data_IF_458807687610
#
_entry.id   IF_458807687610
#
_cell.length_a   1.000
_cell.length_b   1.000
_cell.length_c   1.000
_cell.angle_alpha   90.00
_cell.angle_beta   90.00
_cell.angle_gamma   90.00
#
_symmetry.space_group_name_H-M   'P 1'
#
loop_
_entity.id
_entity.type
_entity.pdbx_description
1 polymer ?
#
# COMPACT_ATOMS: atom_id res chain seq x y z
N UNK A 1 -5.45 -4.09 -3.67
CA UNK A 1 -6.67 -3.73 -2.57
C UNK A 1 -5.97 -3.34 -1.56
N UNK A 2 -6.47 -2.02 -1.62
CA UNK A 2 -6.12 -1.27 -0.23
C UNK A 2 -6.81 -1.31 0.89
N UNK A 3 -6.43 -1.10 2.29
CA UNK A 3 -7.84 -1.31 3.08
C UNK A 3 -7.36 -0.42 4.26
N UNK A 4 -8.37 0.95 5.01
CA UNK A 4 -8.32 1.22 5.78
C UNK A 4 -8.27 -0.33 7.17
N UNK A 5 -7.48 0.28 8.39
CA UNK A 5 -7.47 -0.58 9.35
C UNK A 5 -7.29 0.42 10.20
N UNK A 6 -8.48 0.75 11.61
CA UNK A 6 -8.51 1.42 13.19
C UNK A 6 -7.62 2.62 12.55
N UNK A 7 -8.29 3.33 11.58
CA UNK A 7 -7.52 4.81 10.93
C UNK A 7 -6.88 5.02 10.28
N UNK A 8 -6.32 4.07 9.95
CA UNK A 8 -4.32 4.36 8.76
C UNK A 8 -4.78 3.82 7.67
N UNK A 9 -4.54 4.39 6.42
CA UNK A 9 -4.41 4.06 4.84
C UNK A 9 -3.15 3.55 4.42
N UNK A 10 -2.90 2.74 3.96
CA UNK A 10 -1.75 2.49 3.02
C UNK A 10 -1.49 3.84 2.64
N UNK A 11 0.17 3.97 2.90
CA UNK A 11 0.61 4.97 1.43
C UNK A 11 1.51 4.39 0.71
N UNK A 12 1.23 4.92 -0.64
CA UNK A 12 2.12 4.11 -1.78
C UNK A 12 2.58 5.27 -2.60
N UNK A 13 3.68 5.01 -2.77
CA UNK A 13 4.66 5.94 -3.85
C UNK A 13 4.13 5.51 -5.04
N UNK A 14 3.88 7.00 -5.86
CA UNK A 14 4.04 6.80 -6.80
C UNK A 14 4.27 5.60 -8.06
N UNK A 15 5.45 5.20 -7.96
CA UNK A 15 6.71 4.54 -8.44
C UNK A 15 6.76 3.08 -7.93
N UNK A 16 5.91 3.01 -6.91
CA UNK A 16 5.69 1.61 -6.59
C UNK A 16 4.75 0.80 -7.39
N UNK A 17 5.22 -0.59 -7.65
CA UNK A 17 3.85 -1.50 -8.82
C UNK A 17 3.61 -2.70 -7.44
N UNK A 18 2.21 -2.34 -7.56
CA UNK A 18 1.40 -2.74 -6.80
C UNK A 18 0.54 -3.98 -7.58
N UNK A 19 1.08 -5.56 -7.31
CA UNK A 19 0.66 -6.45 -8.09
C UNK A 19 -1.08 -6.46 -7.77
N UNK A 20 -1.80 -6.50 -9.12
CA UNK A 20 -3.40 -6.71 -9.08
C UNK A 20 -4.11 -7.39 -7.88
N UNK A 21 -3.28 -8.32 -6.97
CA UNK A 21 -3.83 -9.69 -6.40
C UNK A 21 -3.60 -9.11 -4.92
N UNK A 22 -2.34 -8.10 -5.13
CA UNK A 22 -1.75 -8.11 -3.47
C UNK A 22 -3.04 -7.17 -2.57
N UNK A 23 -2.93 -7.45 -1.18
CA UNK A 23 -3.60 -6.67 -0.20
C UNK A 23 -2.59 -5.43 0.76
N UNK A 24 -3.10 -4.69 0.59
CA UNK A 24 -2.03 -3.80 1.48
C UNK A 24 -3.55 -3.21 2.82
N UNK A 25 -3.21 -3.69 4.02
CA UNK A 25 -3.81 -2.75 5.40
C UNK A 25 -3.36 -2.27 6.57
N UNK A 26 -4.16 -1.00 6.92
CA UNK A 26 -3.74 -0.81 8.23
C UNK A 26 -2.26 0.41 7.87
N UNK A 27 -1.17 0.47 8.94
CA UNK A 27 -0.53 1.25 8.52
C UNK A 27 0.52 1.10 8.57
N UNK A 28 0.42 0.96 6.70
CA UNK A 28 1.64 0.37 6.00
C UNK A 28 1.95 1.37 4.63
N UNK A 29 3.79 1.69 4.68
CA UNK A 29 4.07 2.50 3.58
C UNK A 29 5.09 1.64 2.50
N UNK A 30 5.09 2.01 1.29
CA UNK A 30 5.35 1.30 0.39
C UNK A 30 6.26 2.56 -0.26
N UNK A 31 7.75 2.82 -0.26
CA UNK A 31 8.25 3.52 -0.62
C UNK A 31 8.75 3.57 -2.15
N UNK A 32 9.21 4.57 -2.89
CA UNK A 32 9.71 4.38 -4.38
C UNK A 32 10.73 2.99 -5.11
N UNK A 33 10.10 2.90 -6.02
CA UNK A 33 10.62 1.73 -6.72
C UNK A 33 10.18 0.65 -6.43
N UNK A 34 9.86 0.07 -5.25
CA UNK A 34 9.27 -1.33 -4.62
C UNK A 34 7.92 -2.19 -5.35
N UNK A 35 8.30 -3.34 -5.00
CA UNK A 35 7.15 -4.34 -6.17
C UNK A 35 6.88 -5.44 -4.71
#
# INVERSE_FOLDING_TARGET
MIIEHRGKTPIVAPSAFIAPTAVLIGDVEVGEEAS
#
